data_IF_876344458751
#
_entry.id   IF_876344458751
#
_cell.length_a   1.000
_cell.length_b   1.000
_cell.length_c   1.000
_cell.angle_alpha   90.00
_cell.angle_beta   90.00
_cell.angle_gamma   90.00
#
_symmetry.space_group_name_H-M   'P 1'
#
loop_
_entity.id
_entity.type
_entity.pdbx_description
1 polymer ?
#
# COMPACT_ATOMS: atom_id res chain seq x y z
N UNK A 1 17.23 -39.98 57.07
CA UNK A 1 17.22 -39.07 56.49
C UNK A 1 17.00 -38.88 55.14
N UNK A 2 16.02 -39.13 54.57
CA UNK A 2 15.85 -39.14 52.84
C UNK A 2 15.39 -38.24 52.68
N UNK A 3 15.31 -37.03 51.89
CA UNK A 3 14.33 -36.06 51.02
C UNK A 3 14.79 -35.81 49.87
N UNK A 4 14.13 -36.09 49.04
CA UNK A 4 14.88 -35.90 47.42
C UNK A 4 14.54 -34.60 46.92
N UNK A 5 16.00 -34.43 45.95
CA UNK A 5 16.27 -33.61 44.86
C UNK A 5 14.98 -33.15 44.28
N UNK A 6 14.31 -31.72 44.40
CA UNK A 6 13.03 -30.81 43.66
C UNK A 6 13.96 -29.97 43.05
N UNK A 7 14.40 -30.68 42.11
CA UNK A 7 15.22 -29.33 41.07
C UNK A 7 13.14 -28.59 40.60
N UNK A 8 12.64 -27.65 40.54
CA UNK A 8 11.22 -26.75 39.41
C UNK A 8 12.43 -26.51 38.02
N UNK A 9 12.00 -27.23 37.33
CA UNK A 9 12.33 -27.60 35.74
C UNK A 9 11.24 -26.10 35.40
N UNK A 10 11.73 -24.83 35.19
CA UNK A 10 10.82 -24.16 34.65
C UNK A 10 11.00 -23.98 33.52
N UNK A 11 9.72 -24.61 33.30
CA UNK A 11 8.77 -24.32 31.74
C UNK A 11 8.92 -23.23 31.20
N UNK A 12 9.80 -22.58 30.51
CA UNK A 12 10.24 -21.44 29.58
C UNK A 12 8.76 -21.82 28.20
N UNK A 13 7.34 -21.18 28.75
CA UNK A 13 6.12 -20.56 27.56
C UNK A 13 6.70 -19.43 27.29
N UNK A 14 7.56 -19.45 26.24
CA UNK A 14 7.67 -18.51 25.22
C UNK A 14 6.08 -18.47 24.34
N UNK A 15 5.82 -17.16 24.41
CA UNK A 15 4.00 -17.13 24.39
C UNK A 15 4.53 -16.65 22.57
N UNK A 16 4.62 -17.62 21.91
CA UNK A 16 4.43 -17.28 20.54
C UNK A 16 3.28 -16.62 20.23
N UNK A 17 3.74 -14.95 20.16
CA UNK A 17 2.53 -14.27 19.80
C UNK A 17 2.16 -14.67 18.42
N UNK A 18 0.69 -15.07 17.86
CA UNK A 18 0.65 -15.58 16.26
C UNK A 18 0.32 -14.55 15.99
N UNK A 19 2.18 -14.15 14.82
CA UNK A 19 2.45 -13.36 14.47
C UNK A 19 0.82 -13.16 13.14
N UNK A 20 0.03 -12.37 13.32
CA UNK A 20 -1.31 -12.30 12.62
C UNK A 20 -0.25 -12.15 11.00
N UNK A 21 -0.24 -13.02 10.37
CA UNK A 21 0.24 -12.75 8.60
C UNK A 21 -0.45 -11.63 7.88
N UNK A 22 0.38 -10.86 6.97
CA UNK A 22 -0.45 -9.62 6.39
C UNK A 22 -1.76 -10.30 5.60
N UNK A 23 -3.14 -10.17 5.64
CA UNK A 23 -3.89 -10.79 4.46
C UNK A 23 -4.08 -10.41 3.41
N UNK A 24 -3.85 -11.20 2.54
CA UNK A 24 -3.69 -10.98 0.66
C UNK A 24 -4.92 -10.79 0.40
N UNK A 25 -5.12 -9.93 -0.67
CA UNK A 25 -7.04 -9.40 -1.09
C UNK A 25 -6.43 -9.51 -2.23
N UNK A 26 -6.62 -10.83 -3.19
CA UNK A 26 -6.87 -10.86 -4.62
C UNK A 26 -7.10 -9.99 -5.04
N UNK A 27 -7.52 -8.40 -4.85
CA UNK A 27 -7.69 -7.33 -6.07
C UNK A 27 -6.52 -6.25 -6.87
N UNK A 28 -6.44 -6.53 -7.49
CA UNK A 28 -5.57 -6.04 -8.83
C UNK A 28 -6.04 -4.65 -9.27
N UNK A 29 -5.09 -3.45 -9.01
CA UNK A 29 -5.50 -2.07 -8.98
C UNK A 29 -5.20 -1.98 -10.85
N UNK A 30 -5.86 -1.16 -11.61
CA UNK A 30 -6.08 -1.25 -12.99
C UNK A 30 -6.16 -0.29 -13.13
N UNK A 31 -5.47 0.45 -14.45
CA UNK A 31 -5.98 1.89 -15.04
C UNK A 31 -7.11 1.99 -14.78
N UNK A 32 -8.45 3.31 -15.12
CA UNK A 32 -9.33 3.58 -14.90
C UNK A 32 -9.73 3.15 -16.55
N UNK A 33 -10.50 2.38 -16.69
CA UNK A 33 -11.85 2.48 -18.05
C UNK A 33 -12.48 3.25 -18.39
N UNK A 34 -12.42 4.38 -17.28
CA UNK A 34 -13.12 5.96 -18.46
C UNK A 34 -12.45 6.58 -19.16
N UNK A 35 -12.65 7.11 -20.12
CA UNK A 35 -12.66 8.14 -21.12
C UNK A 35 -12.17 9.16 -21.02
N UNK A 36 -10.56 9.19 -20.09
CA UNK A 36 -10.29 10.70 -19.35
C UNK A 36 -8.83 11.21 -19.99
N UNK A 37 -9.38 12.43 -21.11
CA UNK A 37 -8.25 12.69 -21.27
C UNK A 37 -6.76 13.02 -20.38
N UNK A 38 -6.92 12.37 -19.44
CA UNK A 38 -5.53 12.86 -18.33
C UNK A 38 -5.42 10.97 -18.01
N UNK A 39 -5.94 9.86 -18.53
CA UNK A 39 -6.00 8.37 -18.29
C UNK A 39 -4.33 8.44 -18.01
N UNK A 40 -3.46 8.66 -18.91
CA UNK A 40 -2.14 8.59 -19.08
C UNK A 40 -1.20 10.39 -19.49
N UNK A 41 -0.30 10.09 -18.85
CA UNK A 41 0.21 11.44 -19.09
C UNK A 41 1.52 11.18 -19.37
N UNK A 42 2.65 12.28 -19.59
CA UNK A 42 4.03 11.98 -19.53
C UNK A 42 4.32 11.60 -17.94
N UNK A 43 3.54 12.53 -16.85
CA UNK A 43 3.66 12.29 -15.66
C UNK A 43 2.86 11.80 -14.87
N UNK A 44 1.85 11.56 -14.76
CA UNK A 44 0.44 10.72 -14.06
C UNK A 44 -0.03 9.80 -14.81
N UNK A 45 -0.72 8.61 -14.09
CA UNK A 45 -1.55 7.65 -14.46
C UNK A 45 -2.97 8.23 -13.62
N UNK A 46 -4.30 7.49 -14.33
CA UNK A 46 -5.23 7.49 -13.91
C UNK A 46 -6.11 5.90 -13.36
N UNK A 47 -5.74 5.47 -11.88
CA UNK A 47 -6.28 3.92 -11.57
C UNK A 47 -7.74 3.86 -11.56
N UNK A 48 -8.61 3.27 -11.23
CA UNK A 48 -9.88 2.79 -10.56
C UNK A 48 -10.00 2.95 -9.46
N UNK A 49 -10.77 3.62 -8.25
CA UNK A 49 -10.92 3.51 -6.86
C UNK A 49 -11.02 1.96 -6.47
N UNK A 50 -10.45 1.63 -5.81
CA UNK A 50 -10.54 0.29 -5.32
C UNK A 50 -12.19 0.07 -4.35
N UNK A 51 -12.88 0.40 -4.66
CA UNK A 51 -14.54 0.06 -4.17
C UNK A 51 -14.81 -1.20 -3.76
N UNK A 52 -15.22 -0.85 -2.49
CA UNK A 52 -15.55 -2.17 -1.74
C UNK A 52 -14.38 -3.56 -1.16
N UNK A 53 -12.92 -3.43 -2.23
CA UNK A 53 -12.09 -3.92 -1.96
C UNK A 53 -11.76 -4.77 0.13
N UNK A 54 -11.74 -3.24 0.88
CA UNK A 54 -11.44 -3.32 1.72
C UNK A 54 -11.84 -3.32 3.25
N UNK A 55 -13.26 -3.91 2.57
CA UNK A 55 -14.22 -4.38 3.90
C UNK A 55 -14.28 -5.65 4.49
N UNK A 56 -12.99 -5.98 5.19
CA UNK A 56 -12.47 -7.29 5.73
C UNK A 56 -12.83 -6.92 7.23
N UNK A 57 -12.89 -7.93 8.04
CA UNK A 57 -12.91 -7.70 9.96
C UNK A 57 -11.58 -7.26 10.23
N UNK A 58 -10.15 -7.53 9.33
CA UNK A 58 -8.80 -7.39 9.89
C UNK A 58 -8.78 -6.22 10.02
N UNK A 59 -9.47 -5.20 9.16
CA UNK A 59 -9.39 -3.51 8.58
C UNK A 59 -9.63 -3.02 8.92
N UNK A 60 -9.43 -2.03 10.10
CA UNK A 60 -10.56 -1.09 10.96
C UNK A 60 -10.72 0.51 10.08
N UNK A 61 -11.84 1.18 10.65
CA UNK A 61 -11.98 2.52 10.19
C UNK A 61 -10.54 3.85 9.81
N UNK A 62 -9.69 3.06 11.36
CA UNK A 62 -8.68 4.07 11.28
C UNK A 62 -7.67 3.66 10.92
N UNK A 63 -7.48 2.76 9.85
CA UNK A 63 -6.00 2.06 9.29
C UNK A 63 -5.92 2.61 8.18
N UNK A 64 -4.72 3.00 7.97
CA UNK A 64 -4.31 3.85 6.86
C UNK A 64 -3.81 2.78 5.58
N UNK A 65 -4.23 3.27 4.85
CA UNK A 65 -4.32 2.29 3.24
C UNK A 65 -3.54 3.47 2.52
N UNK A 66 -2.19 2.99 1.75
CA UNK A 66 -0.91 3.30 1.13
C UNK A 66 -1.48 2.77 -0.21
N UNK A 67 -1.38 4.07 -1.48
CA UNK A 67 -1.05 3.33 -2.40
C UNK A 67 0.62 3.06 -2.80
N UNK A 68 0.71 1.88 -3.29
CA UNK A 68 2.93 2.19 -3.07
C UNK A 68 3.04 1.88 -4.50
N UNK A 69 3.91 2.68 -4.98
CA UNK A 69 3.90 3.14 -6.44
C UNK A 69 5.53 3.07 -6.90
N UNK A 70 5.92 1.72 -7.70
CA UNK A 70 6.88 0.92 -7.46
C UNK A 70 7.68 1.12 -9.32
N UNK A 71 8.48 1.10 -9.42
CA UNK A 71 9.32 0.99 -10.53
C UNK A 71 9.15 -0.79 -10.99
N UNK A 72 8.59 -1.59 -12.02
CA UNK A 72 8.55 -2.50 -12.53
C UNK A 72 9.35 -3.45 -12.04
N UNK A 73 10.66 -3.54 -12.10
CA UNK A 73 11.83 -4.16 -11.77
C UNK A 73 12.03 -4.37 -10.13
N UNK A 74 11.74 -3.31 -9.49
CA UNK A 74 11.44 -3.08 -7.87
C UNK A 74 10.67 -4.07 -7.07
N UNK A 75 9.49 -4.13 -7.49
CA UNK A 75 8.51 -5.08 -7.27
C UNK A 75 8.99 -6.63 -5.92
N UNK A 76 10.41 -7.25 -6.97
CA UNK A 76 10.81 -8.37 -6.66
C UNK A 76 11.33 -8.33 -4.82
N UNK A 77 11.70 -7.12 -4.66
CA UNK A 77 12.55 -6.58 -3.95
C UNK A 77 11.66 -5.61 -2.48
N UNK A 78 10.19 -5.65 -2.72
CA UNK A 78 9.67 -5.33 -2.35
C UNK A 78 8.66 -5.48 -0.71
N UNK A 79 9.37 -4.93 0.26
CA UNK A 79 9.40 -5.39 1.81
C UNK A 79 8.40 -4.53 2.40
N UNK A 80 7.03 -5.29 2.76
CA UNK A 80 6.21 -3.81 3.49
C UNK A 80 7.35 -3.27 4.82
N UNK A 81 6.63 -1.94 5.32
CA UNK A 81 7.25 -1.50 6.38
C UNK A 81 6.97 -2.25 7.62
N UNK A 82 7.48 -2.40 8.61
CA UNK A 82 7.62 -3.13 9.59
C UNK A 82 6.84 -1.48 10.74
N UNK A 83 6.41 -0.67 10.55
CA UNK A 83 6.52 0.41 11.12
C UNK A 83 5.86 1.75 10.18
N UNK A 84 4.44 2.67 10.77
CA UNK A 84 4.14 3.70 9.77
C UNK A 84 5.40 4.61 9.93
N UNK A 85 6.34 4.63 10.68
CA UNK A 85 7.40 5.58 10.88
C UNK A 85 8.64 4.86 9.41
N UNK A 86 8.61 4.03 9.15
CA UNK A 86 9.12 3.47 8.11
C UNK A 86 8.71 3.43 6.47
N UNK A 87 7.68 4.09 6.21
CA UNK A 87 7.21 4.62 5.03
C UNK A 87 7.62 5.66 4.48
N UNK A 88 8.32 4.69 3.22
CA UNK A 88 9.05 5.21 2.30
C UNK A 88 8.28 6.52 1.49
N UNK A 89 8.97 7.65 1.11
CA UNK A 89 8.69 9.29 0.58
C UNK A 89 8.70 9.17 -1.08
N UNK A 90 8.21 9.99 -1.37
CA UNK A 90 8.36 9.88 -3.19
C UNK A 90 9.54 10.25 -4.02
N UNK A 91 10.44 10.96 -2.90
CA UNK A 91 12.06 11.72 -2.97
C UNK A 91 13.05 10.33 -3.48
N UNK A 92 12.38 9.30 -2.29
CA UNK A 92 13.27 7.88 -2.43
C UNK A 92 13.32 7.08 -3.34
N UNK A 93 12.25 7.06 -4.36
CA UNK A 93 12.02 6.31 -5.56
C UNK A 93 13.17 5.78 -6.44
N UNK A 94 13.97 7.00 -7.12
CA UNK A 94 15.06 6.19 -7.97
C UNK A 94 15.97 5.36 -7.00
N UNK A 95 16.61 5.58 -5.74
CA UNK A 95 17.28 4.48 -4.82
C UNK A 95 16.58 3.70 -4.13
N UNK A 96 14.93 3.54 -3.51
CA UNK A 96 14.64 2.27 -3.27
C UNK A 96 14.08 1.74 -4.46
N UNK A 97 13.28 2.20 -4.89
CA UNK A 97 12.84 1.39 -6.76
C UNK A 97 11.51 2.00 -5.89
N UNK A 98 10.41 2.40 -4.93
CA UNK A 98 9.11 2.30 -4.85
C UNK A 98 9.01 3.47 -3.45
N UNK A 99 7.70 3.82 -3.24
CA UNK A 99 7.34 4.63 -2.31
C UNK A 99 6.01 4.71 -1.97
N UNK A 100 5.26 5.08 -1.24
CA UNK A 100 4.11 5.57 -0.64
C UNK A 100 3.77 6.68 -1.07
N UNK A 101 1.78 6.48 -1.24
CA UNK A 101 1.58 7.87 -1.48
C UNK A 101 -0.19 8.19 -1.72
N UNK A 102 -0.57 8.74 -1.70
CA UNK A 102 -2.40 9.02 -1.77
C UNK A 102 -2.59 8.09 -0.39
N UNK A 103 -2.50 8.23 1.01
CA UNK A 103 -2.98 8.02 2.42
C UNK A 103 -4.50 8.20 2.65
N UNK A 104 -5.24 6.92 2.87
CA UNK A 104 -6.93 7.23 2.79
C UNK A 104 -7.12 6.19 3.66
N UNK A 105 -8.52 6.06 4.23
CA UNK A 105 -8.81 4.89 5.00
C UNK A 105 -10.32 4.46 4.27
N UNK A 106 -10.43 2.86 4.56
CA UNK A 106 -11.39 1.97 4.10
C UNK A 106 -12.72 2.84 3.63
N UNK A 107 -13.17 4.18 4.70
CA UNK A 107 -14.16 5.08 4.31
C UNK A 107 -14.34 5.74 3.01
N UNK A 108 -13.25 5.91 2.65
CA UNK A 108 -13.46 6.67 0.99
C UNK A 108 -13.57 5.41 0.18
N UNK A 109 -13.44 4.22 0.17
CA UNK A 109 -13.71 3.41 -0.85
C UNK A 109 -14.68 2.16 -0.28
N UNK A 110 -15.63 2.94 0.22
CA UNK A 110 -16.81 2.19 0.61
C UNK A 110 -17.53 1.61 -0.90
N UNK A 111 -17.93 0.79 -0.80
CA UNK A 111 -19.04 0.29 -1.60
C UNK A 111 -20.27 0.85 -1.82
N UNK A 112 -20.42 0.93 -2.71
CA UNK A 112 -22.31 1.98 -3.33
C UNK A 112 -21.97 1.95 -4.71
N UNK A 113 -23.29 2.52 -5.56
CA UNK A 113 -23.99 2.78 -6.62
C UNK A 113 -22.90 4.06 -6.81
N UNK A 114 -22.02 3.67 -7.97
CA UNK A 114 -21.13 4.74 -9.13
C UNK A 114 -22.08 5.37 -9.47
N UNK A 115 -23.41 6.21 -9.40
CA UNK A 115 -24.40 7.29 -10.05
C UNK A 115 -23.21 8.49 -10.20
N UNK A 116 -23.29 8.95 -11.77
CA UNK A 116 -22.67 9.86 -12.67
C UNK A 116 -21.25 10.21 -12.01
N UNK A 117 -20.73 10.22 -10.40
CA UNK A 117 -19.49 10.84 -10.00
C UNK A 117 -18.21 9.77 -10.47
N UNK A 118 -17.13 10.02 -11.31
CA UNK A 118 -16.24 9.72 -11.78
C UNK A 118 -15.37 9.16 -10.06
N UNK A 119 -14.91 7.85 -10.35
CA UNK A 119 -14.34 7.42 -8.78
C UNK A 119 -12.86 7.23 -9.55
N UNK A 120 -11.94 7.32 -9.26
CA UNK A 120 -10.84 7.27 -9.38
C UNK A 120 -9.42 7.88 -8.73
N UNK A 121 -8.25 7.18 -9.22
CA UNK A 121 -6.34 7.83 -8.46
C UNK A 121 -6.15 8.31 -9.41
N UNK A 122 -5.66 9.61 -9.15
CA UNK A 122 -4.73 10.18 -10.36
C UNK A 122 -3.60 10.27 -9.52
N UNK A 123 -2.23 9.18 -10.12
CA UNK A 123 -1.34 9.37 -9.41
C UNK A 123 -0.43 9.84 -9.84
N UNK A 124 0.68 10.84 -9.68
CA UNK A 124 1.34 12.00 -9.59
C UNK A 124 0.52 13.55 -9.82
N UNK A 125 -0.57 13.59 -9.55
CA UNK A 125 -1.19 14.56 -9.75
C UNK A 125 -1.04 16.06 -8.86
N UNK A 126 -0.44 16.15 -7.96
CA UNK A 126 -0.26 17.03 -6.89
C UNK A 126 1.68 17.94 -7.47
N UNK A 127 1.16 19.05 -8.00
CA UNK A 127 2.13 19.53 -8.50
C UNK A 127 3.07 20.83 -7.10
N UNK A 128 2.52 20.83 -6.47
CA UNK A 128 3.12 21.72 -5.46
C UNK A 128 3.51 20.67 -4.41
N UNK A 129 3.33 18.98 -4.41
CA UNK A 129 3.71 18.81 -3.78
C UNK A 129 5.25 18.23 -3.39
N UNK A 130 5.42 18.14 -1.88
CA UNK A 130 7.38 18.22 -1.66
C UNK A 130 7.41 16.76 -1.03
N UNK A 131 8.48 16.13 -2.37
CA UNK A 131 8.92 14.81 -2.81
C UNK A 131 9.27 14.36 -1.37
N UNK A 132 9.88 15.24 -0.21
CA UNK A 132 10.32 14.53 1.09
C UNK A 132 8.77 14.49 2.10
N UNK A 133 7.84 14.76 1.99
CA UNK A 133 6.31 14.81 2.52
C UNK A 133 5.82 13.34 2.66
N UNK A 134 5.94 12.38 3.73
CA UNK A 134 5.00 11.32 3.44
C UNK A 134 3.39 11.51 2.94
N UNK A 135 3.34 10.68 2.09
CA UNK A 135 2.06 10.55 1.33
C UNK A 135 1.92 11.58 0.22
N UNK A 136 3.23 12.41 0.24
CA UNK A 136 2.85 13.62 -0.98
C UNK A 136 2.60 12.20 -2.39
N UNK A 137 2.30 12.50 -3.21
CA UNK A 137 1.72 11.95 -4.66
C UNK A 137 2.63 13.30 -5.94
N UNK A 138 3.68 13.84 -5.54
CA UNK A 138 3.82 14.35 -7.20
C UNK A 138 3.86 13.94 -8.25
N UNK A 139 4.19 15.12 -9.41
CA UNK A 139 4.40 14.22 -10.47
C UNK A 139 5.53 12.87 -10.83
N UNK A 140 4.88 11.74 -11.00
CA UNK A 140 6.47 11.35 -11.44
C UNK A 140 7.38 11.64 -12.68
N UNK A 141 8.43 11.16 -12.40
CA UNK A 141 9.71 11.22 -12.58
C UNK A 141 10.36 11.24 -14.22
N UNK A 142 9.67 10.15 -14.79
CA UNK A 142 9.57 9.20 -16.00
C UNK A 142 8.54 8.51 -16.65
N UNK A 143 9.08 7.70 -17.50
CA UNK A 143 7.95 7.41 -18.24
C UNK A 143 7.48 5.43 -17.60
N UNK A 144 8.64 5.16 -16.46
CA UNK A 144 8.48 3.52 -15.64
C UNK A 144 9.33 2.69 -16.87
N UNK A 145 8.72 1.42 -16.79
CA UNK A 145 7.60 1.24 -16.14
C UNK A 145 7.30 1.09 -14.97
N UNK A 146 5.88 1.31 -14.29
CA UNK A 146 5.27 1.54 -13.08
C UNK A 146 4.57 0.34 -12.78
N UNK A 147 4.70 -0.34 -11.34
CA UNK A 147 3.52 -0.97 -11.05
C UNK A 147 2.82 -0.49 -9.83
N UNK A 148 1.78 -1.11 -8.95
CA UNK A 148 1.09 -0.39 -7.72
C UNK A 148 0.38 -1.33 -7.43
N UNK A 149 0.20 -1.65 -5.99
CA UNK A 149 -0.38 -2.14 -4.93
C UNK A 149 -0.85 -1.25 -3.34
N UNK A 150 -1.87 -1.55 -3.01
CA UNK A 150 -2.24 -1.18 -2.05
C UNK A 150 -1.75 -1.75 -0.53
N UNK A 151 -1.31 -1.59 0.53
CA UNK A 151 -0.88 -1.78 1.76
C UNK A 151 -1.96 -1.15 2.99
N UNK A 152 -2.41 -1.81 3.43
CA UNK A 152 -3.15 -1.22 4.57
C UNK A 152 -1.91 -1.67 5.58
N UNK A 153 -2.02 -0.37 6.81
CA UNK A 153 -1.05 -0.49 7.53
C UNK A 153 -2.10 0.35 9.06
N UNK A 154 -1.61 -0.19 10.29
CA UNK A 154 -1.98 0.49 11.53
C UNK A 154 -0.54 0.74 12.32
N UNK A 155 -0.73 0.59 13.37
CA UNK A 155 0.41 1.48 14.46
C UNK A 155 1.17 -0.23 14.79
N UNK A 156 0.93 -1.27 14.63
CA UNK A 156 1.32 -2.37 14.76
C UNK A 156 2.38 -2.99 13.29
N UNK A 157 2.11 -2.07 12.68
CA UNK A 157 2.44 -2.74 11.02
C UNK A 157 1.25 -2.78 10.05
N UNK A 158 2.62 -4.05 8.76
CA UNK A 158 1.39 -3.98 8.06
C UNK A 158 0.02 -5.26 8.24
N UNK A 159 -0.77 -4.70 7.95
CA UNK A 159 -2.39 -5.79 7.91
C UNK A 159 -3.26 -6.42 6.57
N UNK A 160 -3.01 -5.41 5.56
CA UNK A 160 -3.02 -6.08 4.37
C UNK A 160 -2.57 -5.39 3.38
N UNK A 161 -2.41 -6.20 2.17
CA UNK A 161 -2.13 -5.96 1.18
C UNK A 161 -3.26 -6.46 -0.44
N UNK A 162 -2.97 -5.85 -1.33
CA UNK A 162 -3.34 -6.55 -2.64
C UNK A 162 -2.17 -6.72 -3.43
N UNK A 163 -2.63 -7.75 -4.88
CA UNK A 163 -1.99 -7.85 -5.82
C UNK A 163 -0.99 -6.81 -6.65
N UNK A 164 -0.22 -6.54 -7.41
CA UNK A 164 0.40 -5.39 -8.02
C UNK A 164 -0.35 -5.44 -9.51
N UNK A 165 -0.32 -4.17 -9.82
CA UNK A 165 -0.82 -4.13 -11.19
C UNK A 165 -0.22 -4.36 -12.38
N UNK A 166 -0.84 -4.49 -13.57
CA UNK A 166 0.45 -4.45 -14.58
C UNK A 166 0.75 -3.68 -14.85
N UNK A 167 1.97 -3.43 -15.65
CA UNK A 167 3.02 -2.53 -16.27
C UNK A 167 2.15 -0.99 -16.83
N UNK A 168 2.50 -0.11 -15.91
CA UNK A 168 1.89 1.16 -16.66
C UNK A 168 3.04 2.04 -17.02
N UNK A 169 3.14 2.28 -18.30
CA UNK A 169 4.66 3.12 -19.56
C UNK A 169 3.85 4.85 -19.17
N UNK A 170 3.98 5.33 -19.18
CA UNK A 170 3.74 6.80 -19.07
C UNK A 170 3.82 6.91 -20.48
N UNK A 171 3.25 7.92 -21.05
CA UNK A 171 3.71 8.78 -22.23
C UNK A 171 5.17 9.65 -22.46
N UNK A 172 5.72 9.61 -23.45
CA UNK A 172 7.19 9.97 -23.97
C UNK A 172 6.96 11.89 -24.23
#
# INVERSE_FOLDING_TARGET
GRSLLLSPLWLLLTWVQPGTGVEHISYVPQLSSAALAGKLTQSTFTLEQPQGQFNRSSISDSDCIWLVVAYSKAIQNFVAPPTTQDILVPATLTQKGYYFTLPTNRLHYRSGSAGSQLRVLRVGHDTHCFPMRRGCNPPLPGSGPYRVKFLVMNDHGPVAETEWSNETRLLQ
#
